data_IF_134801439992
#
_entry.id   IF_134801439992
#
_cell.length_a   1.000
_cell.length_b   1.000
_cell.length_c   1.000
_cell.angle_alpha   90.00
_cell.angle_beta   90.00
_cell.angle_gamma   90.00
#
_symmetry.space_group_name_H-M   'P 1'
#
loop_
_entity.id
_entity.type
_entity.pdbx_description
1 polymer ?
#
# COMPACT_ATOMS: atom_id res chain seq x y z
N UNK A 1 13.46 14.40 14.29
CA UNK A 1 13.55 14.85 15.91
C UNK A 1 12.31 15.68 16.26
N UNK A 2 12.06 15.59 17.75
CA UNK A 2 10.89 15.73 18.26
C UNK A 2 11.53 16.92 19.70
N UNK A 3 11.15 18.22 19.50
CA UNK A 3 11.57 18.59 20.51
C UNK A 3 10.27 20.17 20.96
N UNK A 4 9.61 19.81 22.16
CA UNK A 4 8.27 21.01 22.82
C UNK A 4 8.58 21.30 24.51
N UNK A 5 9.65 22.55 24.47
CA UNK A 5 9.40 23.27 25.11
C UNK A 5 8.20 23.78 25.94
N UNK A 6 7.73 23.61 26.49
CA UNK A 6 6.08 24.17 27.05
C UNK A 6 6.82 24.47 28.38
N UNK A 7 5.94 25.53 28.96
CA UNK A 7 6.30 25.68 30.48
C UNK A 7 6.17 25.13 31.36
N UNK A 8 5.53 23.76 31.45
CA UNK A 8 6.03 22.76 31.96
C UNK A 8 6.92 21.40 31.67
N UNK A 9 6.46 20.36 31.54
CA UNK A 9 7.38 19.01 31.36
C UNK A 9 7.81 19.16 29.85
N UNK A 10 9.02 19.61 29.58
CA UNK A 10 9.56 19.01 28.49
C UNK A 10 9.60 17.89 27.54
N UNK A 11 9.35 18.11 25.96
CA UNK A 11 9.47 16.97 25.63
C UNK A 11 10.63 16.87 24.48
N UNK A 12 11.51 15.82 24.72
CA UNK A 12 12.76 15.38 23.79
C UNK A 12 12.37 14.22 23.45
N UNK A 13 12.79 14.20 22.03
CA UNK A 13 13.35 12.79 21.47
C UNK A 13 13.65 12.55 20.07
N UNK A 14 15.09 12.23 19.75
CA UNK A 14 15.65 12.09 18.21
C UNK A 14 16.01 11.06 17.61
N UNK A 15 15.30 9.95 16.85
CA UNK A 15 15.88 9.09 16.43
C UNK A 15 16.17 9.13 14.94
N UNK A 16 17.12 7.85 14.51
CA UNK A 16 17.54 8.02 12.98
C UNK A 16 16.74 6.47 12.44
N UNK A 17 16.52 6.77 11.78
CA UNK A 17 15.68 4.89 11.12
C UNK A 17 16.02 5.70 9.52
N UNK A 18 16.76 4.33 9.19
CA UNK A 18 16.56 4.13 7.82
C UNK A 18 16.06 3.52 7.12
N UNK A 19 15.53 3.59 5.93
CA UNK A 19 14.03 2.75 5.41
C UNK A 19 14.70 1.96 4.47
N UNK A 20 14.15 1.23 4.17
CA UNK A 20 14.77 0.17 3.05
C UNK A 20 13.21 -0.59 2.13
N UNK A 21 13.30 -0.75 1.24
CA UNK A 21 12.21 -1.28 0.42
C UNK A 21 12.38 -2.75 0.59
N UNK A 22 11.18 -3.63 1.28
CA UNK A 22 11.28 -5.18 1.24
C UNK A 22 10.81 -5.54 -0.27
N UNK A 23 10.96 -7.05 -0.56
CA UNK A 23 10.44 -7.92 -1.27
C UNK A 23 8.68 -7.98 -0.93
N UNK A 24 8.14 -7.70 -2.22
CA UNK A 24 6.37 -7.48 -2.03
C UNK A 24 5.76 -8.90 -1.58
N UNK A 25 4.88 -7.96 -0.64
CA UNK A 25 3.75 -9.24 0.76
C UNK A 25 4.68 -9.42 2.03
N UNK A 26 5.94 -8.33 2.02
CA UNK A 26 6.52 -8.41 3.57
C UNK A 26 5.62 -7.48 4.30
N UNK A 27 5.22 -6.78 4.19
CA UNK A 27 4.37 -5.65 4.74
C UNK A 27 5.49 -4.81 5.68
N UNK A 28 5.53 -5.10 6.66
CA UNK A 28 6.53 -3.91 7.84
C UNK A 28 7.52 -5.00 8.77
N UNK A 29 8.87 -4.74 8.40
CA UNK A 29 9.67 -5.00 9.56
C UNK A 29 10.45 -3.99 10.16
N UNK A 30 10.38 -4.24 12.01
CA UNK A 30 11.57 -3.58 12.36
C UNK A 30 12.16 -4.18 13.00
N UNK A 31 13.38 -3.09 13.06
CA UNK A 31 15.02 -3.47 12.96
C UNK A 31 15.52 -2.69 14.29
N UNK A 32 15.76 -2.86 15.38
CA UNK A 32 17.05 -2.24 16.24
C UNK A 32 17.74 -2.73 16.22
N UNK A 33 19.38 -1.70 15.59
CA UNK A 33 20.35 -1.38 15.13
C UNK A 33 21.07 -0.10 16.11
N UNK A 34 20.76 -0.12 17.32
CA UNK A 34 20.76 0.24 18.24
C UNK A 34 22.60 0.12 19.14
N UNK A 35 23.66 0.72 19.38
CA UNK A 35 24.40 0.11 20.23
C UNK A 35 24.89 1.55 21.12
N UNK A 36 25.99 1.05 21.86
CA UNK A 36 26.15 2.60 23.53
C UNK A 36 25.26 2.82 23.92
N UNK A 37 23.80 2.19 23.73
CA UNK A 37 22.48 3.05 24.62
C UNK A 37 22.28 4.01 24.40
N UNK A 38 22.30 5.45 22.60
CA UNK A 38 21.84 6.49 22.61
C UNK A 38 20.58 6.62 22.69
N UNK A 39 19.69 5.67 22.47
CA UNK A 39 17.87 5.22 22.63
C UNK A 39 18.14 4.35 24.01
N UNK A 40 17.42 5.12 25.09
CA UNK A 40 17.54 3.70 26.32
C UNK A 40 16.15 2.84 25.53
N UNK A 41 16.77 1.09 26.02
CA UNK A 41 15.93 0.61 25.04
C UNK A 41 14.23 0.50 25.33
N UNK A 42 13.92 0.44 26.77
CA UNK A 42 13.06 1.15 26.84
C UNK A 42 11.96 2.04 25.94
N UNK A 43 12.51 2.75 25.17
CA UNK A 43 12.00 3.90 24.37
C UNK A 43 11.57 3.39 22.79
N UNK A 44 12.48 2.08 22.29
CA UNK A 44 12.43 1.27 21.11
C UNK A 44 11.57 1.07 20.80
N UNK A 45 10.40 0.53 21.66
CA UNK A 45 9.19 0.02 21.26
C UNK A 45 7.92 1.09 20.96
N UNK A 46 8.18 2.27 21.18
CA UNK A 46 7.47 3.67 21.06
C UNK A 46 7.96 4.17 19.67
N UNK A 47 9.54 3.78 19.32
CA UNK A 47 9.85 4.55 17.92
C UNK A 47 9.08 3.29 16.96
N UNK A 48 9.53 2.54 16.87
CA UNK A 48 8.08 1.36 16.20
C UNK A 48 6.66 1.67 16.17
N UNK A 49 6.24 1.68 17.50
CA UNK A 49 4.57 2.29 17.38
C UNK A 49 4.30 3.75 16.71
N UNK A 50 5.74 4.46 16.39
CA UNK A 50 5.40 5.81 16.38
C UNK A 50 5.11 5.55 14.95
N UNK A 51 6.78 4.86 14.07
CA UNK A 51 6.40 4.12 12.52
C UNK A 51 5.27 3.58 12.64
N UNK A 52 4.41 2.49 13.09
CA UNK A 52 3.37 1.72 12.97
C UNK A 52 2.29 2.37 12.30
N UNK A 53 1.93 3.53 13.56
CA UNK A 53 0.66 4.09 13.53
C UNK A 53 1.07 5.33 12.35
N UNK A 54 2.06 5.40 11.79
CA UNK A 54 1.81 6.37 10.47
C UNK A 54 1.87 5.56 9.30
N UNK A 55 2.59 4.70 9.37
CA UNK A 55 2.31 3.74 8.09
C UNK A 55 0.93 3.28 7.77
N UNK A 56 -0.34 3.19 8.54
CA UNK A 56 -1.38 2.72 8.90
C UNK A 56 -2.16 3.98 7.91
N UNK A 57 -1.40 4.86 8.62
CA UNK A 57 -2.35 6.48 8.33
C UNK A 57 -2.41 6.47 6.54
N UNK A 58 -0.84 5.61 6.22
CA UNK A 58 -0.58 6.25 4.85
C UNK A 58 -0.02 7.59 4.42
N UNK A 59 1.01 7.92 3.70
CA UNK A 59 1.61 9.17 3.47
C UNK A 59 1.08 9.73 2.22
N UNK A 60 0.97 9.09 1.16
CA UNK A 60 0.19 9.90 -0.12
C UNK A 60 -1.71 9.95 -0.35
N UNK A 61 -2.21 8.98 -0.20
CA UNK A 61 -4.00 8.76 -0.39
C UNK A 61 -4.10 8.10 0.63
N UNK A 62 -4.18 8.03 1.98
CA UNK A 62 -4.24 8.07 2.76
C UNK A 62 -4.32 6.12 3.03
N UNK A 63 -3.67 5.70 2.47
CA UNK A 63 -3.38 3.92 2.23
C UNK A 63 -2.33 3.32 3.18
N UNK A 64 -2.82 2.19 4.01
CA UNK A 64 -1.36 1.90 4.45
C UNK A 64 0.03 1.46 3.60
N UNK A 65 0.96 1.54 4.62
CA UNK A 65 2.25 1.52 3.71
C UNK A 65 2.65 0.22 4.24
N UNK A 66 3.13 -0.69 2.98
CA UNK A 66 3.68 -2.28 3.10
C UNK A 66 4.86 -2.06 2.30
N UNK A 67 5.87 -3.03 2.59
CA UNK A 67 7.00 -3.74 1.93
C UNK A 67 8.24 -3.04 1.98
N UNK A 68 8.41 -2.52 3.05
CA UNK A 68 9.54 -2.03 4.26
C UNK A 68 9.97 -2.44 5.21
N UNK A 69 11.05 -1.80 5.33
CA UNK A 69 12.23 -2.33 6.61
C UNK A 69 12.17 -0.75 7.27
N UNK A 70 12.25 -0.67 8.79
CA UNK A 70 12.47 0.10 9.25
C UNK A 70 13.74 0.11 10.33
N UNK A 71 14.79 0.78 10.19
CA UNK A 71 16.23 0.02 11.01
C UNK A 71 16.24 1.35 11.94
N UNK A 72 15.96 1.51 13.12
CA UNK A 72 16.63 2.92 14.07
C UNK A 72 17.99 2.13 14.33
N UNK A 73 18.59 3.00 14.38
CA UNK A 73 20.30 2.76 14.01
C UNK A 73 20.76 3.82 15.08
N UNK A 74 20.44 4.83 15.25
CA UNK A 74 20.95 6.06 16.15
C UNK A 74 20.24 7.18 16.80
N UNK A 75 20.43 7.70 17.59
CA UNK A 75 19.66 8.66 18.23
C UNK A 75 19.74 9.47 19.65
N UNK A 76 19.20 10.56 20.37
CA UNK A 76 19.47 11.23 21.32
C UNK A 76 18.06 11.00 22.14
N UNK A 77 18.30 11.69 23.67
CA UNK A 77 17.54 11.31 24.58
C UNK A 77 18.04 12.11 25.59
N UNK A 78 17.02 12.76 26.00
CA UNK A 78 17.05 13.84 27.44
C UNK A 78 16.51 12.97 29.46
N UNK A 79 17.63 13.08 29.79
CA UNK A 79 17.27 12.41 30.94
C UNK A 79 15.99 12.79 31.46
N UNK A 80 15.46 14.17 31.57
CA UNK A 80 14.04 14.47 32.20
C UNK A 80 13.38 14.90 31.05
N UNK A 81 13.09 15.35 29.55
CA UNK A 81 12.16 15.42 29.39
C UNK A 81 11.69 14.15 27.89
N UNK A 82 12.68 13.33 28.27
CA UNK A 82 12.39 12.35 27.31
C UNK A 82 11.22 11.10 27.71
N UNK A 83 10.50 11.05 26.53
CA UNK A 83 9.24 10.03 27.26
C UNK A 83 9.08 9.55 26.12
N UNK A 84 8.12 7.63 26.59
CA UNK A 84 7.78 7.25 25.48
C UNK A 84 6.97 8.05 24.58
N UNK A 85 6.04 9.05 24.89
CA UNK A 85 5.07 9.74 23.68
C UNK A 85 5.94 9.99 23.17
N UNK A 86 6.72 11.34 23.31
CA UNK A 86 8.25 11.58 22.73
C UNK A 86 8.65 11.58 21.64
N UNK A 87 9.36 9.76 22.19
CA UNK A 87 9.89 9.14 21.19
C UNK A 87 8.88 8.28 19.75
N UNK A 88 7.42 8.20 19.86
CA UNK A 88 6.02 7.78 19.58
C UNK A 88 6.61 8.50 18.82
N UNK A 89 6.28 10.16 18.87
CA UNK A 89 6.21 11.25 17.73
C UNK A 89 7.13 11.47 17.12
N UNK A 90 8.70 11.09 17.83
CA UNK A 90 9.83 11.05 16.40
C UNK A 90 9.86 10.18 15.69
N UNK A 91 9.59 9.02 16.02
CA UNK A 91 9.25 7.71 14.97
C UNK A 91 8.04 7.97 13.70
N UNK A 92 7.31 8.82 13.94
CA UNK A 92 6.05 9.14 13.10
C UNK A 92 6.64 9.79 12.29
N UNK A 93 7.29 11.32 13.19
CA UNK A 93 8.31 12.09 12.33
C UNK A 93 9.06 11.49 11.03
N UNK A 94 9.63 11.31 11.85
CA UNK A 94 10.87 10.47 10.68
C UNK A 94 10.26 9.37 9.76
N UNK A 95 9.38 8.68 9.70
CA UNK A 95 8.65 8.32 8.96
C UNK A 95 8.12 8.98 7.40
N UNK A 96 7.39 10.59 8.33
CA UNK A 96 6.81 11.42 7.62
C UNK A 96 7.79 12.03 6.58
N UNK A 97 8.89 12.41 7.25
CA UNK A 97 10.17 13.05 6.71
C UNK A 97 10.91 11.97 5.71
N UNK A 98 11.27 10.90 5.90
CA UNK A 98 11.55 9.84 4.80
C UNK A 98 10.81 9.75 3.58
N UNK A 99 9.15 9.42 3.96
CA UNK A 99 8.44 9.15 2.80
C UNK A 99 8.87 10.35 1.68
N UNK A 100 8.85 11.55 2.44
CA UNK A 100 8.89 12.89 1.33
C UNK A 100 10.16 12.63 -0.08
N UNK A 101 11.51 12.04 0.58
CA UNK A 101 12.69 11.91 0.34
C UNK A 101 12.74 10.31 -0.94
N UNK A 102 11.85 9.15 -0.49
CA UNK A 102 11.76 8.07 -1.08
C UNK A 102 10.85 7.53 -1.78
N UNK A 103 9.72 8.49 -2.34
CA UNK A 103 9.47 9.03 -3.68
C UNK A 103 7.69 7.40 -3.61
N UNK A 104 7.10 7.39 -2.33
CA UNK A 104 6.48 5.97 -2.48
C UNK A 104 5.62 5.95 -3.44
N UNK A 105 5.20 4.63 -3.81
CA UNK A 105 4.26 4.79 -5.10
C UNK A 105 2.48 4.00 -4.70
N UNK A 106 2.05 3.68 -4.93
CA UNK A 106 0.57 3.09 -5.20
C UNK A 106 0.84 1.72 -5.75
N UNK A 107 -0.25 1.31 -5.04
CA UNK A 107 -0.21 -0.41 -5.49
C UNK A 107 -1.77 -0.72 -5.45
N UNK A 108 -1.87 -1.30 -6.29
CA UNK A 108 -3.42 -1.75 -7.02
C UNK A 108 -3.42 -3.67 -7.20
N UNK A 109 -4.65 -4.07 -6.11
CA UNK A 109 -4.69 -5.39 -6.50
C UNK A 109 -4.90 -6.13 -7.94
N UNK A 110 -4.21 -7.15 -8.17
CA UNK A 110 -4.38 -7.80 -9.65
C UNK A 110 -4.94 -8.98 -8.87
N UNK A 111 -5.72 -9.36 -9.82
CA UNK A 111 -6.95 -10.38 -9.78
C UNK A 111 -6.14 -11.36 -10.71
N UNK A 112 -6.07 -12.49 -10.12
CA UNK A 112 -5.94 -13.80 -11.19
C UNK A 112 -7.69 -13.71 -11.80
N UNK A 113 -8.30 -13.77 -13.35
CA UNK A 113 -9.29 -14.14 -13.50
C UNK A 113 -9.67 -15.41 -14.66
N UNK A 114 -9.96 -16.09 -14.12
CA UNK A 114 -10.77 -17.23 -15.08
C UNK A 114 -12.08 -16.81 -15.71
N UNK A 115 -12.56 -16.71 -17.17
CA UNK A 115 -13.99 -16.33 -17.36
C UNK A 115 -14.13 -17.63 -18.67
N UNK A 116 -14.86 -18.02 -18.59
CA UNK A 116 -15.56 -19.38 -19.21
C UNK A 116 -17.14 -18.91 -20.37
N UNK A 117 -16.60 -18.70 -21.60
CA UNK A 117 -17.65 -18.43 -22.51
C UNK A 117 -18.10 -19.16 -23.69
N UNK A 118 -18.96 -19.53 -24.26
CA UNK A 118 -19.06 -20.10 -25.41
C UNK A 118 -17.98 -19.25 -26.83
N UNK A 119 -17.58 -20.26 -27.58
CA UNK A 119 -16.33 -19.73 -28.42
C UNK A 119 -16.88 -18.56 -29.18
N UNK A 120 -18.05 -18.35 -29.73
CA UNK A 120 -18.18 -17.70 -30.41
C UNK A 120 -18.71 -16.19 -29.67
N UNK A 121 -18.13 -16.06 -28.75
CA UNK A 121 -17.88 -14.83 -27.94
C UNK A 121 -17.00 -14.60 -27.33
N UNK A 122 -15.87 -15.76 -27.57
CA UNK A 122 -14.48 -15.19 -27.18
C UNK A 122 -13.49 -14.40 -27.62
N UNK A 123 -13.79 -14.04 -28.61
CA UNK A 123 -13.53 -12.34 -29.51
C UNK A 123 -13.30 -11.19 -28.48
N UNK A 124 -15.46 -10.94 -28.17
CA UNK A 124 -15.76 -9.77 -27.34
C UNK A 124 -15.27 -9.91 -26.55
N UNK A 125 -15.12 -11.23 -25.33
CA UNK A 125 -14.74 -11.20 -24.03
C UNK A 125 -13.33 -10.48 -24.15
N UNK A 126 -12.43 -11.16 -24.98
CA UNK A 126 -11.05 -10.47 -24.80
C UNK A 126 -10.62 -9.20 -25.27
N UNK A 127 -11.63 -8.96 -25.99
CA UNK A 127 -11.90 -6.94 -26.31
C UNK A 127 -11.94 -6.01 -25.20
N UNK A 128 -13.22 -6.68 -24.70
CA UNK A 128 -13.40 -6.16 -23.12
C UNK A 128 -12.23 -6.33 -22.03
N UNK A 129 -11.36 -7.49 -21.76
CA UNK A 129 -10.49 -7.61 -21.14
C UNK A 129 -9.25 -6.57 -21.86
N UNK A 130 -8.74 -6.74 -22.50
CA UNK A 130 -7.93 -5.49 -23.02
C UNK A 130 -7.80 -4.01 -23.03
N UNK A 131 -9.03 -3.76 -23.08
CA UNK A 131 -10.33 -2.36 -22.45
C UNK A 131 -9.89 -2.16 -21.17
N UNK A 132 -9.40 -3.40 -20.24
CA UNK A 132 -9.71 -3.19 -18.78
C UNK A 132 -8.09 -3.40 -18.17
N UNK A 133 -7.25 -3.06 -19.09
CA UNK A 133 -6.00 -3.56 -18.80
C UNK A 133 -5.73 -4.70 -18.00
N UNK A 134 -6.72 -6.00 -18.93
CA UNK A 134 -6.45 -7.28 -18.68
C UNK A 134 -5.29 -7.85 -19.44
N UNK A 135 -4.54 -8.52 -18.87
CA UNK A 135 -2.96 -9.72 -19.68
C UNK A 135 -3.34 -10.87 -19.39
N UNK A 136 -4.08 -11.23 -20.48
CA UNK A 136 -4.26 -12.47 -20.68
C UNK A 136 -2.90 -13.37 -20.87
N UNK A 137 -3.24 -14.68 -19.88
CA UNK A 137 -2.09 -15.75 -19.79
C UNK A 137 -2.80 -17.02 -20.53
N UNK A 138 -3.75 -17.38 -20.92
CA UNK A 138 -3.73 -18.42 -21.80
C UNK A 138 -5.32 -18.53 -21.98
N UNK A 139 -5.69 -19.73 -23.11
CA UNK A 139 -7.28 -20.09 -22.93
C UNK A 139 -7.24 -21.42 -23.15
N UNK A 140 -8.38 -21.78 -22.47
CA UNK A 140 -8.44 -23.75 -22.13
C UNK A 140 -9.39 -23.74 -23.23
N UNK A 141 -9.67 -24.40 -24.11
CA UNK A 141 -10.76 -25.17 -24.81
C UNK A 141 -11.57 -26.57 -24.30
N UNK A 142 -12.89 -26.00 -23.78
CA UNK A 142 -13.08 -27.35 -23.77
C UNK A 142 -14.96 -27.63 -24.08
N UNK A 143 -15.03 -28.40 -24.87
CA UNK A 143 -16.08 -28.48 -26.02
C UNK A 143 -16.45 -27.65 -26.86
N UNK A 144 -17.76 -26.72 -27.11
CA UNK A 144 -18.20 -25.80 -27.19
C UNK A 144 -17.66 -23.90 -26.36
N UNK A 145 -17.34 -24.10 -25.29
CA UNK A 145 -16.71 -23.38 -24.28
C UNK A 145 -15.36 -23.09 -24.51
N UNK A 146 -14.63 -21.92 -24.15
CA UNK A 146 -13.37 -21.86 -23.75
C UNK A 146 -13.36 -20.82 -23.13
N UNK A 147 -12.47 -21.29 -22.05
CA UNK A 147 -12.00 -20.33 -20.83
C UNK A 147 -11.08 -19.74 -20.87
N UNK A 148 -10.72 -18.05 -20.57
CA UNK A 148 -9.70 -17.59 -20.78
C UNK A 148 -8.90 -17.49 -19.31
N UNK A 149 -7.69 -17.24 -19.15
CA UNK A 149 -7.23 -17.01 -17.89
C UNK A 149 -6.54 -15.97 -18.13
N UNK A 150 -6.62 -14.68 -17.05
CA UNK A 150 -6.32 -13.18 -16.97
C UNK A 150 -5.95 -12.62 -15.83
N UNK A 151 -4.52 -11.59 -15.73
CA UNK A 151 -4.57 -10.74 -14.81
C UNK A 151 -5.10 -9.64 -15.21
N UNK A 152 -6.19 -8.61 -13.95
CA UNK A 152 -6.97 -7.88 -14.48
C UNK A 152 -7.02 -7.07 -12.98
N UNK A 153 -6.54 -5.72 -12.41
CA UNK A 153 -6.55 -4.99 -11.75
C UNK A 153 -8.25 -4.75 -11.02
N UNK A 154 -8.38 -5.64 -9.85
CA UNK A 154 -9.46 -5.09 -9.23
C UNK A 154 -10.52 -4.16 -9.57
N UNK A 155 -9.71 -3.29 -9.81
CA UNK A 155 -10.79 -1.57 -9.88
C UNK A 155 -11.32 -2.01 -11.09
N UNK A 156 -10.95 -2.39 -12.22
CA UNK A 156 -11.76 -2.77 -13.67
C UNK A 156 -12.92 -3.61 -12.90
N UNK A 157 -12.49 -5.07 -12.37
CA UNK A 157 -13.64 -6.33 -12.34
C UNK A 157 -14.87 -5.78 -11.58
N UNK A 158 -15.01 -4.34 -10.81
CA UNK A 158 -16.05 -4.04 -9.64
C UNK A 158 -17.20 -4.42 -10.65
N UNK A 159 -17.44 -3.83 -11.65
CA UNK A 159 -18.79 -3.74 -12.95
C UNK A 159 -18.94 -4.81 -13.92
N UNK A 160 -18.28 -5.96 -13.39
CA UNK A 160 -17.77 -6.88 -14.87
C UNK A 160 -18.99 -7.97 -14.91
N UNK A 161 -19.56 -8.77 -14.11
CA UNK A 161 -20.85 -9.45 -14.31
C UNK A 161 -22.06 -8.49 -14.96
N UNK A 162 -22.49 -7.63 -15.01
CA UNK A 162 -22.98 -6.95 -15.93
C UNK A 162 -22.51 -6.90 -17.47
N UNK A 163 -21.45 -6.41 -17.49
CA UNK A 163 -20.30 -6.57 -18.69
C UNK A 163 -20.85 -7.71 -19.09
N UNK A 164 -20.13 -8.99 -18.66
CA UNK A 164 -19.79 -10.19 -19.04
C UNK A 164 -21.73 -10.40 -19.38
N UNK A 165 -22.30 -10.78 -18.63
CA UNK A 165 -23.75 -10.97 -19.18
C UNK A 165 -24.78 -10.57 -20.23
N UNK A 166 -24.47 -8.92 -20.74
CA UNK A 166 -24.69 -8.42 -21.45
C UNK A 166 -23.94 -8.92 -22.76
N UNK A 167 -22.44 -9.23 -22.48
CA UNK A 167 -21.79 -9.78 -23.66
C UNK A 167 -21.78 -11.26 -24.61
N UNK A 168 -22.60 -12.17 -23.28
CA UNK A 168 -22.52 -13.67 -23.56
C UNK A 168 -24.09 -13.55 -23.56
N UNK A 169 -25.11 -12.69 -23.49
CA UNK A 169 -26.51 -13.02 -23.45
C UNK A 169 -26.37 -14.61 -22.10
N UNK A 170 -25.88 -14.06 -21.17
CA UNK A 170 -25.87 -14.53 -19.69
C UNK A 170 -25.07 -16.04 -19.58
N UNK A 171 -24.45 -16.39 -20.79
CA UNK A 171 -23.77 -17.44 -21.17
C UNK A 171 -22.31 -17.65 -20.68
N UNK A 172 -22.00 -16.59 -19.87
CA UNK A 172 -20.25 -16.58 -19.58
C UNK A 172 -20.83 -16.92 -17.81
N UNK A 173 -19.65 -17.12 -17.59
CA UNK A 173 -19.50 -16.59 -15.76
C UNK A 173 -17.71 -17.09 -15.86
N UNK A 174 -17.53 -16.31 -14.46
CA UNK A 174 -16.68 -15.82 -14.25
C UNK A 174 -15.77 -16.27 -12.33
N UNK A 175 -14.88 -16.48 -12.59
CA UNK A 175 -14.53 -17.03 -10.99
C UNK A 175 -12.65 -16.28 -10.86
N UNK A 176 -13.02 -15.39 -9.39
CA UNK A 176 -11.82 -14.60 -9.46
C UNK A 176 -10.91 -15.11 -8.23
N UNK A 177 -9.74 -14.56 -7.68
CA UNK A 177 -9.17 -14.60 -7.10
C UNK A 177 -7.81 -14.11 -6.55
N UNK A 178 -7.66 -13.45 -5.37
CA UNK A 178 -6.19 -12.37 -5.48
C UNK A 178 -4.67 -13.09 -5.57
N UNK A 179 -4.62 -12.48 -6.75
CA UNK A 179 -2.85 -12.66 -7.39
C UNK A 179 -1.90 -12.33 -6.09
N UNK A 180 -1.57 -11.15 -6.51
CA UNK A 180 -0.68 -10.01 -6.28
C UNK A 180 -0.74 -8.05 -6.47
N UNK A 181 -0.07 -7.53 -5.47
CA UNK A 181 -0.26 -6.01 -5.81
C UNK A 181 0.96 -5.67 -6.89
N UNK A 182 0.20 -5.01 -7.66
CA UNK A 182 1.71 -4.26 -8.46
C UNK A 182 1.21 -2.61 -8.50
N UNK A 183 2.15 -1.70 -9.13
CA UNK A 183 2.34 -0.54 -8.93
C UNK A 183 1.27 -0.03 -9.83
N UNK A 184 0.80 0.81 -9.36
CA UNK A 184 -1.04 1.58 -10.48
C UNK A 184 -0.21 2.37 -11.39
N UNK A 185 -0.45 2.37 -12.50
CA UNK A 185 0.35 3.43 -13.34
C UNK A 185 0.14 4.85 -13.27
N UNK A 186 1.54 5.69 -13.90
CA UNK A 186 1.44 6.97 -13.01
C UNK A 186 0.41 8.11 -13.58
N UNK A 187 -0.05 7.91 -14.71
CA UNK A 187 -0.91 8.72 -14.99
C UNK A 187 -2.27 8.62 -14.24
N UNK A 188 -2.93 7.36 -13.22
CA UNK A 188 -3.75 7.00 -12.64
C UNK A 188 -3.32 7.04 -11.28
N UNK A 189 -2.44 7.14 -10.43
CA UNK A 189 -1.53 7.80 -9.04
C UNK A 189 -2.24 9.31 -9.17
N UNK A 190 -1.57 9.93 -9.93
CA UNK A 190 -1.81 11.39 -9.67
C UNK A 190 -3.22 11.73 -9.70
N UNK A 191 -4.43 11.08 -10.53
CA UNK A 191 -5.90 11.23 -9.92
C UNK A 191 -6.21 11.03 -8.97
N UNK A 192 -5.52 9.33 -8.45
CA UNK A 192 -6.20 8.93 -7.10
C UNK A 192 -5.78 9.75 -5.72
N UNK A 193 -4.24 10.41 -6.09
CA UNK A 193 -3.78 11.41 -4.60
C UNK A 193 -4.57 13.04 -4.78
N UNK A 194 -5.13 13.06 -6.21
CA UNK A 194 -5.39 14.31 -6.05
C UNK A 194 -7.31 14.27 -5.67
N UNK A 195 -7.90 13.68 -5.63
CA UNK A 195 -9.00 13.24 -5.22
C UNK A 195 -9.20 13.17 -4.19
N UNK A 196 -8.53 12.44 -3.24
CA UNK A 196 -8.29 12.46 -1.90
C UNK A 196 -8.49 13.44 -1.10
N UNK A 197 -6.89 14.45 -2.07
CA UNK A 197 -6.77 16.01 -1.55
C UNK A 197 -8.20 16.83 -1.49
N UNK A 198 -9.04 16.58 -2.58
CA UNK A 198 -10.21 17.29 -2.72
C UNK A 198 -11.21 16.87 -1.44
N UNK A 199 -11.35 15.88 -1.54
CA UNK A 199 -11.92 15.26 -0.18
C UNK A 199 -11.56 15.67 0.88
N UNK A 200 -10.72 15.33 1.86
CA UNK A 200 -9.54 16.01 2.93
C UNK A 200 -9.99 17.76 2.57
N UNK A 201 -10.26 18.09 1.74
CA UNK A 201 -9.74 20.14 1.80
C UNK A 201 -11.31 20.11 1.61
N UNK A 202 -12.22 19.66 1.33
CA UNK A 202 -13.86 19.69 2.04
C UNK A 202 -14.65 19.62 3.46
N UNK A 203 -13.28 18.90 4.04
CA UNK A 203 -13.52 18.48 5.61
C UNK A 203 -13.10 19.51 6.69
N UNK A 204 -12.18 20.28 6.00
CA UNK A 204 -11.49 21.15 6.51
C UNK A 204 -11.92 23.02 6.65
#
# INVERSE_FOLDING_TARGET
>A
RHKKQTGGHGQFADCWVRFEPLPRGSDFEFVNEIFGGTIPKQYVPAVEKGIQDARVKGYLAGYPMVDFRAAVYDGKYHAVDSSEMAFKIAGSLAFKEAMALCRPTLLEPIMNVSISVPDDMTGDVLGDLNSRRGRTQGMEKKGSQTTIKAQVPMAEMLSYEPTLTSMTGGRGYFHMDFGHYEEVPSHLQQKIIQAVKEEKGKED
#
